data_IF_215796617272
#
_entry.id   IF_215796617272
#
_cell.length_a   1.000
_cell.length_b   1.000
_cell.length_c   1.000
_cell.angle_alpha   90.00
_cell.angle_beta   90.00
_cell.angle_gamma   90.00
#
_symmetry.space_group_name_H-M   'P 1'
#
loop_
_entity.id
_entity.type
_entity.pdbx_description
1 polymer ?
#
# COMPACT_ATOMS: atom_id res chain seq x y z
N UNK A 1 7.47 39.15 20.92
CA UNK A 1 8.73 39.11 19.52
C UNK A 1 8.88 37.51 19.47
N UNK A 2 8.66 37.29 18.20
CA UNK A 2 8.69 35.65 17.29
C UNK A 2 7.00 35.53 17.44
N UNK A 3 6.07 35.84 16.84
CA UNK A 3 5.01 35.31 16.56
C UNK A 3 5.66 34.85 14.73
N UNK A 4 5.71 33.45 14.35
CA UNK A 4 6.21 32.67 12.99
C UNK A 4 5.94 33.72 11.81
N UNK A 5 6.53 33.99 10.87
CA UNK A 5 6.06 34.94 9.79
C UNK A 5 5.35 34.22 8.37
N UNK A 6 5.27 32.70 8.85
CA UNK A 6 4.60 31.47 8.32
C UNK A 6 3.20 32.00 7.33
N UNK A 7 2.50 32.28 8.73
CA UNK A 7 0.92 32.21 8.86
C UNK A 7 0.55 33.66 8.28
N UNK A 8 1.32 34.51 7.61
CA UNK A 8 0.95 35.63 6.79
C UNK A 8 1.02 35.46 5.29
N UNK A 9 1.81 34.55 4.63
CA UNK A 9 1.84 34.52 3.35
C UNK A 9 0.74 34.08 2.58
N UNK A 10 -0.27 33.56 2.94
CA UNK A 10 -1.49 32.77 2.36
C UNK A 10 -3.01 33.59 2.83
N UNK A 11 -2.43 35.20 3.43
CA UNK A 11 -3.65 36.21 3.99
C UNK A 11 -3.63 37.53 3.45
N UNK A 12 -2.19 37.31 2.07
CA UNK A 12 -2.30 39.10 1.52
C UNK A 12 -2.23 38.80 0.36
N UNK A 13 -3.49 38.92 -0.62
CA UNK A 13 -3.35 38.97 -2.11
C UNK A 13 -4.74 39.67 -2.25
N UNK A 14 -4.43 40.74 -1.97
CA UNK A 14 -5.75 42.08 -2.00
C UNK A 14 -5.03 43.08 -1.71
N UNK A 15 -5.33 44.23 -2.18
CA UNK A 15 -4.94 45.50 -1.29
C UNK A 15 -3.80 46.40 -1.97
N UNK A 16 -3.97 46.71 -3.49
CA UNK A 16 -3.82 48.56 -3.16
C UNK A 16 -3.09 48.61 -4.75
N UNK A 17 -3.78 49.26 -5.55
CA UNK A 17 -2.75 50.33 -6.87
C UNK A 17 -2.96 51.51 -6.06
N UNK A 18 -2.40 52.54 -6.66
CA UNK A 18 -2.42 53.64 -6.69
C UNK A 18 -2.13 54.84 -5.82
N UNK A 19 -0.65 55.96 -6.11
CA UNK A 19 -0.22 56.85 -6.61
C UNK A 19 1.00 56.84 -6.57
N UNK A 20 1.46 58.13 -7.65
CA UNK A 20 2.84 58.71 -8.00
C UNK A 20 3.08 59.71 -7.72
N UNK A 21 4.54 59.70 -7.51
CA UNK A 21 5.25 60.72 -7.07
C UNK A 21 6.90 60.19 -6.52
N UNK A 22 7.95 60.91 -7.67
CA UNK A 22 8.80 60.14 -8.14
C UNK A 22 9.98 60.96 -7.21
N UNK A 23 10.84 60.15 -6.20
CA UNK A 23 12.35 60.41 -6.47
C UNK A 23 12.73 58.85 -6.09
N UNK A 24 13.95 59.11 -7.07
CA UNK A 24 14.08 57.01 -7.36
C UNK A 24 15.67 57.47 -6.62
N UNK A 25 15.48 57.52 -5.58
CA UNK A 25 16.87 56.79 -4.87
C UNK A 25 16.69 55.24 -4.80
N UNK A 26 17.66 54.76 -5.84
CA UNK A 26 17.65 53.73 -5.97
C UNK A 26 18.74 52.85 -5.31
N UNK A 27 17.78 52.38 -4.11
CA UNK A 27 19.02 51.26 -2.81
C UNK A 27 19.23 50.27 -3.56
N UNK A 28 19.64 49.15 -3.96
CA UNK A 28 20.35 48.26 -4.72
C UNK A 28 20.54 46.99 -3.53
N UNK A 29 19.65 46.74 -2.68
CA UNK A 29 20.28 45.64 -1.80
C UNK A 29 20.40 44.52 -2.42
N UNK A 30 21.46 44.31 -2.02
CA UNK A 30 21.68 42.84 -2.35
C UNK A 30 20.60 41.75 -1.99
N UNK A 31 20.16 41.20 -2.54
CA UNK A 31 19.13 40.13 -2.15
C UNK A 31 19.94 38.93 -1.09
N UNK A 32 19.13 39.04 0.23
CA UNK A 32 19.59 37.69 0.92
C UNK A 32 19.53 36.61 0.10
N UNK A 33 20.09 35.80 -0.06
CA UNK A 33 19.75 33.83 -0.79
C UNK A 33 18.72 33.74 0.55
N UNK A 34 17.37 33.88 -0.46
CA UNK A 34 16.73 32.83 0.09
C UNK A 34 16.75 31.67 0.34
N UNK A 35 17.38 31.18 1.32
CA UNK A 35 17.20 29.72 1.51
C UNK A 35 15.81 29.80 0.93
N UNK A 36 15.71 28.74 -0.38
CA UNK A 36 14.64 28.77 -1.28
C UNK A 36 13.43 28.44 -0.57
N UNK A 37 12.51 29.01 -0.72
CA UNK A 37 11.20 28.61 0.64
C UNK A 37 10.48 27.84 -0.94
N UNK A 38 9.93 26.97 -0.28
CA UNK A 38 9.36 25.73 -1.08
C UNK A 38 8.19 26.51 -1.31
N UNK A 39 7.58 26.94 -2.81
CA UNK A 39 6.93 27.23 -3.61
C UNK A 39 5.81 26.38 -2.75
N UNK A 40 4.54 27.36 -2.55
CA UNK A 40 3.32 27.06 -2.07
C UNK A 40 2.21 26.68 -2.68
N UNK A 41 1.70 25.90 -2.43
CA UNK A 41 0.35 25.41 -3.35
C UNK A 41 -1.05 25.18 -2.54
N UNK A 42 -2.40 26.11 -3.01
CA UNK A 42 -3.52 25.52 -2.22
C UNK A 42 -4.28 25.02 -2.91
N UNK A 43 -5.22 23.97 -2.53
CA UNK A 43 -6.36 23.01 -2.64
C UNK A 43 -7.35 23.32 -2.07
N UNK A 44 -9.01 23.55 -2.67
CA UNK A 44 -9.56 24.27 -1.72
C UNK A 44 -10.58 22.93 -2.14
N UNK A 45 -10.44 21.58 -1.01
CA UNK A 45 -11.63 20.65 -1.36
C UNK A 45 -12.79 20.61 -0.05
N UNK A 46 -13.56 19.90 -0.04
CA UNK A 46 -14.94 19.83 0.83
C UNK A 46 -15.31 20.22 1.91
N UNK A 47 -13.60 19.81 2.64
CA UNK A 47 -13.56 20.10 4.04
C UNK A 47 -12.73 20.71 4.50
N UNK A 48 -11.66 21.93 3.80
CA UNK A 48 -10.90 22.56 3.80
C UNK A 48 -10.08 23.19 2.68
N UNK A 49 -9.11 23.97 3.18
CA UNK A 49 -8.31 23.80 2.27
C UNK A 49 -6.98 24.02 2.33
N UNK A 50 -6.24 22.60 1.51
CA UNK A 50 -5.18 21.95 1.46
C UNK A 50 -3.56 22.68 0.94
N UNK A 51 -2.63 23.15 2.27
CA UNK A 51 -1.39 24.05 1.74
C UNK A 51 -0.56 22.99 1.72
N UNK A 52 0.12 22.63 0.57
CA UNK A 52 1.42 21.83 0.21
C UNK A 52 2.44 22.73 -0.47
N UNK A 53 3.31 22.02 -1.02
CA UNK A 53 4.83 22.71 -1.39
C UNK A 53 4.56 21.92 -3.09
N UNK A 54 5.40 23.17 -3.76
CA UNK A 54 5.37 22.62 -5.60
C UNK A 54 6.84 22.44 -5.42
N UNK A 55 7.66 21.20 -5.88
CA UNK A 55 8.69 20.78 -6.42
C UNK A 55 8.88 20.48 -7.93
N UNK A 56 9.92 20.65 -8.68
CA UNK A 56 10.33 20.61 -9.64
C UNK A 56 10.65 19.18 -10.02
N UNK A 57 10.14 18.05 -11.18
CA UNK A 57 10.74 17.32 -11.33
C UNK A 57 10.78 16.73 -12.49
N UNK A 58 12.27 16.56 -13.06
CA UNK A 58 12.22 16.69 -14.34
C UNK A 58 11.98 17.25 -15.59
N UNK A 59 11.80 18.83 -14.52
CA UNK A 59 11.83 19.81 -15.23
C UNK A 59 9.49 20.16 -15.15
N UNK A 60 9.03 18.79 -14.57
CA UNK A 60 7.70 19.59 -14.46
C UNK A 60 7.17 20.07 -13.09
N UNK A 61 6.64 21.39 -12.92
CA UNK A 61 6.40 21.45 -11.34
C UNK A 61 5.05 20.32 -10.59
N UNK A 62 5.25 19.64 -9.84
CA UNK A 62 4.57 18.93 -8.71
C UNK A 62 4.15 19.16 -7.61
N UNK A 63 2.28 19.32 -7.07
CA UNK A 63 2.17 19.63 -6.14
C UNK A 63 2.34 18.40 -4.86
N UNK A 64 2.20 18.77 -3.96
CA UNK A 64 2.80 17.67 -2.93
C UNK A 64 2.27 18.23 -1.89
N UNK A 65 0.96 17.27 -1.46
CA UNK A 65 0.06 17.00 -0.33
C UNK A 65 0.62 16.11 0.78
N UNK A 66 0.88 16.34 1.79
CA UNK A 66 1.84 15.72 2.88
C UNK A 66 0.77 15.66 4.11
N UNK A 67 0.14 14.50 4.82
CA UNK A 67 0.14 14.57 5.99
C UNK A 67 -1.77 14.76 5.46
N UNK A 68 -2.16 14.40 4.68
CA UNK A 68 -3.63 14.88 4.71
C UNK A 68 -4.31 13.61 5.17
N UNK A 69 -5.50 14.73 6.37
CA UNK A 69 -6.23 14.02 7.15
C UNK A 69 -7.35 13.00 6.61
N UNK A 70 -7.59 11.49 6.82
CA UNK A 70 -8.79 11.05 6.07
C UNK A 70 -9.59 10.98 7.15
N UNK A 71 -9.25 10.24 7.90
CA UNK A 71 -10.30 9.88 9.57
C UNK A 71 -10.08 10.85 10.73
N UNK A 72 -10.49 10.75 11.89
CA UNK A 72 -10.69 11.70 12.60
C UNK A 72 -9.58 11.21 13.75
N UNK A 73 -8.70 11.68 14.17
CA UNK A 73 -7.92 11.34 15.33
C UNK A 73 -8.63 11.17 16.82
N UNK A 74 -9.68 11.43 16.87
CA UNK A 74 -10.80 10.66 17.97
C UNK A 74 -11.22 9.20 17.51
N UNK A 75 -10.81 8.85 16.78
CA UNK A 75 -11.13 7.27 16.29
C UNK A 75 -10.65 6.82 17.55
N UNK A 76 -11.43 6.05 18.84
CA UNK A 76 -10.83 5.27 19.52
C UNK A 76 -9.89 4.11 19.17
N UNK A 77 -9.01 3.66 19.99
CA UNK A 77 -8.32 2.73 19.53
C UNK A 77 -8.97 1.03 19.14
N UNK A 78 -9.08 0.30 18.49
CA UNK A 78 -9.23 -1.13 17.72
C UNK A 78 -11.10 -0.66 17.24
N UNK A 79 -11.81 0.70 17.22
CA UNK A 79 -12.20 1.17 16.81
C UNK A 79 -12.18 1.14 14.97
N UNK A 80 -14.00 1.48 14.49
CA UNK A 80 -13.42 1.45 13.28
C UNK A 80 -13.16 3.57 13.01
N UNK A 81 -12.96 3.90 11.81
CA UNK A 81 -12.02 5.02 11.71
C UNK A 81 -13.53 5.57 11.40
N UNK A 82 -13.68 7.23 12.79
CA UNK A 82 -14.36 7.88 12.28
C UNK A 82 -13.99 9.03 10.89
N UNK A 83 -15.11 8.93 9.78
CA UNK A 83 -14.73 9.94 8.61
C UNK A 83 -14.37 11.00 8.82
N UNK A 84 -13.66 11.40 8.12
CA UNK A 84 -12.74 13.46 8.52
C UNK A 84 -14.07 14.13 7.76
N UNK A 85 -14.70 14.87 8.77
CA UNK A 85 -15.83 15.94 8.65
C UNK A 85 -15.52 17.53 9.11
N UNK A 86 -14.22 17.29 10.16
CA UNK A 86 -14.25 18.96 10.50
C UNK A 86 -13.96 20.00 9.39
N UNK A 87 -14.70 21.04 9.69
CA UNK A 87 -15.25 22.01 8.18
C UNK A 87 -13.72 22.48 8.26
N UNK A 88 -14.37 23.75 7.23
CA UNK A 88 -13.60 24.60 6.35
C UNK A 88 -12.32 25.34 7.08
N UNK A 89 -11.44 24.88 7.41
CA UNK A 89 -10.02 25.48 7.95
C UNK A 89 -9.35 25.00 7.02
N UNK A 90 -7.81 25.84 7.20
CA UNK A 90 -6.27 25.43 5.86
C UNK A 90 -5.68 24.50 6.93
N UNK A 91 -5.50 23.57 6.09
CA UNK A 91 -4.57 22.51 6.99
C UNK A 91 -3.03 22.55 6.24
N UNK A 92 -2.34 22.54 6.75
CA UNK A 92 -0.51 22.24 6.81
C UNK A 92 -0.50 21.16 6.01
N UNK A 93 -0.01 21.15 5.10
CA UNK A 93 0.18 19.95 4.33
C UNK A 93 1.62 19.91 3.80
N UNK A 94 2.70 20.70 4.23
CA UNK A 94 3.80 20.59 3.69
C UNK A 94 4.79 19.83 4.33
N UNK A 95 4.08 18.91 5.31
CA UNK A 95 5.15 17.82 5.68
C UNK A 95 4.06 16.66 6.03
N UNK A 96 4.89 15.25 6.39
CA UNK A 96 4.61 14.01 6.02
C UNK A 96 3.78 13.91 7.51
N UNK A 97 2.70 13.27 8.09
CA UNK A 97 2.45 12.85 9.33
C UNK A 97 3.01 11.90 9.43
N UNK A 98 3.39 11.04 10.87
CA UNK A 98 4.15 10.30 11.54
C UNK A 98 3.37 9.27 10.74
N UNK A 99 3.81 7.95 10.57
CA UNK A 99 3.63 6.25 10.02
C UNK A 99 3.12 6.05 11.57
N UNK A 100 2.35 4.78 11.31
CA UNK A 100 1.44 4.25 12.23
C UNK A 100 2.35 3.29 13.09
N UNK A 101 1.63 3.71 14.74
CA UNK A 101 2.88 2.86 15.14
C UNK A 101 3.03 1.37 14.87
N UNK A 102 4.07 0.98 14.96
CA UNK A 102 4.46 -0.69 14.78
C UNK A 102 5.66 -0.95 15.35
N UNK A 103 5.77 -2.42 15.26
CA UNK A 103 7.16 -3.03 16.07
C UNK A 103 8.51 -3.00 15.23
N UNK A 104 9.48 -2.68 15.49
CA UNK A 104 10.79 -2.51 15.14
C UNK A 104 10.86 -4.05 14.17
N UNK A 105 11.36 -4.17 13.21
CA UNK A 105 11.50 -5.26 12.76
C UNK A 105 13.07 -5.98 13.40
N UNK A 106 13.15 -6.97 14.01
CA UNK A 106 14.33 -7.38 14.17
C UNK A 106 14.60 -8.48 13.08
N UNK A 107 15.06 -8.34 11.85
CA UNK A 107 15.50 -8.96 10.81
C UNK A 107 16.35 -9.79 11.26
N UNK A 108 16.26 -11.04 11.78
CA UNK A 108 16.95 -12.15 12.24
C UNK A 108 16.71 -13.16 10.99
N UNK A 109 17.88 -14.16 10.69
CA UNK A 109 18.37 -15.21 9.84
C UNK A 109 17.16 -15.90 8.95
N UNK A 110 15.63 -15.79 9.91
CA UNK A 110 14.51 -16.58 9.49
C UNK A 110 13.24 -15.34 8.65
N UNK A 111 13.79 -15.24 7.70
CA UNK A 111 13.41 -13.74 6.43
C UNK A 111 11.91 -14.38 5.82
N UNK A 112 11.60 -15.54 6.28
CA UNK A 112 10.55 -16.11 6.06
C UNK A 112 9.09 -16.75 6.54
N UNK A 113 8.74 -14.83 6.99
CA UNK A 113 7.83 -14.54 7.70
C UNK A 113 7.17 -13.23 7.15
N UNK A 114 6.47 -13.05 5.45
CA UNK A 114 6.37 -11.64 5.14
C UNK A 114 5.58 -11.18 6.32
N UNK A 115 5.92 -9.89 6.90
CA UNK A 115 5.01 -8.64 8.00
C UNK A 115 4.11 -8.20 7.08
N UNK A 116 2.98 -9.58 6.76
CA UNK A 116 1.93 -8.57 5.90
C UNK A 116 1.33 -7.76 6.56
N UNK A 117 1.00 -6.49 6.59
CA UNK A 117 0.42 -5.92 6.99
C UNK A 117 0.76 -5.41 8.94
N UNK A 118 2.06 -6.25 9.35
CA UNK A 118 2.73 -5.33 10.34
C UNK A 118 3.49 -4.49 10.56
N UNK A 119 3.96 -4.34 9.32
CA UNK A 119 4.71 -2.79 9.03
C UNK A 119 4.70 -2.52 7.47
N UNK A 120 5.43 -0.93 7.57
CA UNK A 120 4.81 -0.14 6.90
C UNK A 120 4.90 1.46 7.07
N UNK A 121 4.91 2.50 6.06
CA UNK A 121 4.80 3.54 5.97
C UNK A 121 4.79 4.57 4.45
N UNK A 122 3.99 5.42 4.48
CA UNK A 122 3.50 5.93 3.03
C UNK A 122 5.06 7.12 3.13
N UNK A 123 5.57 6.97 4.54
CA UNK A 123 6.73 8.39 4.68
C UNK A 123 8.14 7.47 4.14
N UNK A 124 7.95 5.84 3.41
CA UNK A 124 9.22 5.15 2.94
C UNK A 124 9.34 5.91 1.87
N UNK A 125 10.51 6.24 1.15
CA UNK A 125 11.00 7.02 0.15
C UNK A 125 10.55 6.29 -0.93
N UNK A 126 10.91 4.56 -1.04
CA UNK A 126 10.57 3.89 -2.47
C UNK A 126 8.58 4.30 -2.49
N UNK A 127 8.00 5.19 -1.89
CA UNK A 127 6.87 5.62 -2.34
C UNK A 127 6.31 6.96 -2.48
N UNK A 128 7.06 7.79 -2.79
CA UNK A 128 7.38 9.14 -3.39
C UNK A 128 6.83 9.49 -4.44
N UNK A 129 6.15 9.71 -4.59
CA UNK A 129 5.13 9.71 -6.12
C UNK A 129 5.04 10.43 -6.97
N UNK A 130 6.24 11.23 -6.40
CA UNK A 130 6.54 12.82 -7.14
C UNK A 130 6.78 12.69 -8.74
N UNK A 131 7.73 11.20 -8.73
CA UNK A 131 8.11 11.05 -10.68
C UNK A 131 7.21 10.22 -10.74
N UNK A 132 6.35 9.83 -10.50
CA UNK A 132 4.98 8.69 -11.10
C UNK A 132 4.33 9.82 -11.34
N UNK A 133 4.02 10.63 -11.14
CA UNK A 133 2.78 12.14 -10.86
C UNK A 133 3.66 12.84 -12.29
N UNK A 134 4.66 13.36 -11.92
CA UNK A 134 5.11 14.23 -13.19
C UNK A 134 5.81 13.54 -14.16
N UNK A 135 5.84 12.49 -14.51
CA UNK A 135 6.39 11.31 -15.71
C UNK A 135 4.81 10.68 -16.48
N UNK A 136 4.30 10.27 -15.75
CA UNK A 136 2.93 9.95 -15.88
C UNK A 136 1.67 10.58 -15.94
N UNK A 137 1.81 12.00 -15.48
CA UNK A 137 0.66 12.77 -15.59
C UNK A 137 -0.51 11.80 -14.70
N UNK A 138 -0.34 11.61 -13.96
CA UNK A 138 -1.43 11.31 -12.79
C UNK A 138 -1.79 12.15 -11.48
N UNK A 139 -2.58 11.99 -10.52
CA UNK A 139 -2.92 12.37 -9.26
C UNK A 139 -2.27 10.75 -8.33
N UNK A 140 -1.10 11.14 -7.90
CA UNK A 140 -0.90 9.81 -6.76
C UNK A 140 -1.52 9.92 -5.56
N UNK A 141 -1.97 9.21 -4.77
CA UNK A 141 -2.41 8.79 -3.44
C UNK A 141 -1.42 7.84 -2.76
N UNK A 142 -1.04 7.81 -1.47
CA UNK A 142 -0.73 7.58 -0.85
C UNK A 142 -1.02 6.91 0.95
N UNK A 143 -1.97 6.10 1.07
CA UNK A 143 -2.67 6.07 2.42
C UNK A 143 -1.71 5.47 3.16
N UNK A 144 -2.24 6.14 4.59
CA UNK A 144 -1.55 5.16 5.90
C UNK A 144 -2.73 4.60 6.28
N UNK A 145 -2.53 3.41 7.01
CA UNK A 145 -3.83 2.59 7.75
C UNK A 145 -3.25 1.94 8.86
N UNK A 146 -4.04 1.56 9.81
CA UNK A 146 -3.66 0.76 10.79
C UNK A 146 -3.30 -0.58 10.80
N UNK A 147 -1.88 -0.84 11.60
CA UNK A 147 -1.22 -1.96 11.52
C UNK A 147 -1.35 -3.23 12.76
N UNK A 148 -0.84 -4.26 12.08
CA UNK A 148 -0.57 -5.54 13.38
C UNK A 148 -2.24 -5.39 14.28
N UNK A 149 -1.68 -5.39 15.74
CA UNK A 149 -2.65 -5.46 16.90
C UNK A 149 -3.91 -4.39 16.61
N UNK A 150 -3.15 -3.14 16.21
CA UNK A 150 -3.82 -1.81 16.22
C UNK A 150 -5.06 -2.12 15.00
N UNK A 151 -4.50 -2.93 14.39
CA UNK A 151 -5.87 -3.02 12.80
C UNK A 151 -6.51 -3.96 12.76
N UNK A 152 -5.94 -4.92 13.46
CA UNK A 152 -6.43 -6.56 13.44
C UNK A 152 -6.54 -7.26 14.31
N UNK A 153 -6.91 -6.46 15.80
CA UNK A 153 -7.36 -7.14 17.09
C UNK A 153 -8.88 -7.84 16.53
N UNK A 154 -8.94 -8.82 16.48
CA UNK A 154 -10.46 -9.93 16.56
C UNK A 154 -10.60 -10.48 17.82
N UNK A 155 -12.17 -9.59 18.19
CA UNK A 155 -12.63 -10.09 19.21
C UNK A 155 -14.47 -10.46 19.09
N UNK A 156 -14.77 -11.93 19.43
CA UNK A 156 -15.88 -12.55 19.49
C UNK A 156 -17.11 -11.23 19.80
N UNK A 157 -18.15 -10.73 18.84
CA UNK A 157 -19.28 -9.99 18.49
C UNK A 157 -19.04 -9.16 19.63
N UNK A 158 -18.81 -7.59 18.86
CA UNK A 158 -19.62 -6.13 19.42
C UNK A 158 -19.27 -5.48 18.63
N UNK A 159 -20.00 -3.79 18.94
CA UNK A 159 -20.62 -2.64 17.93
C UNK A 159 -18.81 -1.99 18.31
N UNK A 160 -17.84 -1.88 19.28
CA UNK A 160 -16.78 -1.20 19.50
C UNK A 160 -15.33 -1.77 18.93
N UNK A 161 -15.24 -2.57 18.44
CA UNK A 161 -13.90 -3.30 17.87
C UNK A 161 -14.40 -4.43 16.57
N UNK A 162 -14.59 -3.78 15.93
CA UNK A 162 -15.04 -4.51 14.37
C UNK A 162 -13.61 -5.11 14.12
N UNK A 163 -13.82 -6.35 13.53
CA UNK A 163 -13.04 -7.19 12.40
C UNK A 163 -12.48 -6.33 11.58
N UNK A 164 -10.93 -6.70 11.18
CA UNK A 164 -10.64 -6.07 10.24
C UNK A 164 -10.54 -4.24 10.13
N UNK A 165 -10.22 -3.69 11.34
CA UNK A 165 -10.07 -2.22 11.61
C UNK A 165 -9.02 -1.29 10.33
N UNK A 166 -7.80 -2.51 10.35
CA UNK A 166 -6.57 -1.25 9.11
C UNK A 166 -8.08 -1.44 8.10
N UNK A 167 -8.07 -2.61 7.58
CA UNK A 167 -9.02 -2.54 5.93
C UNK A 167 -10.06 -1.40 6.29
N UNK A 168 -10.97 -1.46 7.21
CA UNK A 168 -11.62 0.05 7.60
C UNK A 168 -11.01 1.55 6.75
N UNK A 169 -9.38 1.55 7.69
CA UNK A 169 -9.10 2.44 7.65
C UNK A 169 -8.74 2.68 5.75
N UNK A 170 -7.89 1.92 5.21
CA UNK A 170 -8.60 1.95 3.84
C UNK A 170 -9.28 2.23 2.83
N UNK A 171 -10.66 1.60 3.58
CA UNK A 171 -11.64 1.66 2.79
C UNK A 171 -12.40 3.83 3.01
N UNK A 172 -11.79 3.99 4.22
CA UNK A 172 -12.47 5.45 4.50
C UNK A 172 -11.38 6.05 3.59
N UNK A 173 -10.21 5.89 3.54
CA UNK A 173 -9.12 6.49 2.80
C UNK A 173 -10.06 6.30 0.86
N UNK A 174 -10.00 4.96 0.80
CA UNK A 174 -10.37 5.25 -0.51
C UNK A 174 -11.63 6.21 -0.69
N UNK A 175 -12.27 5.94 0.17
CA UNK A 175 -13.95 6.98 0.31
C UNK A 175 -13.65 8.59 0.02
N UNK A 176 -12.76 8.78 0.66
CA UNK A 176 -12.06 9.91 0.76
C UNK A 176 -11.67 10.75 -0.23
N UNK A 177 -10.90 9.91 -0.83
CA UNK A 177 -10.03 10.43 -2.31
C UNK A 177 -10.70 10.40 -3.00
N UNK A 178 -12.53 8.93 -3.27
CA UNK A 178 -13.23 9.45 -4.52
C UNK A 178 -14.13 11.11 -4.41
N UNK A 179 -14.25 11.23 -3.00
CA UNK A 179 -15.03 12.70 -2.68
C UNK A 179 -14.09 13.60 -3.12
N UNK A 180 -12.86 14.00 -2.97
CA UNK A 180 -12.03 15.30 -2.77
C UNK A 180 -10.58 14.96 -4.26
N UNK A 181 -10.96 14.18 -4.62
CA UNK A 181 -9.04 13.83 -5.82
C UNK A 181 -9.80 14.80 -7.34
N UNK A 182 -10.82 15.49 -7.56
CA UNK A 182 -11.24 16.45 -8.34
C UNK A 182 -10.66 17.65 -7.61
N UNK A 183 -10.44 17.98 -6.61
CA UNK A 183 -9.70 19.49 -6.19
C UNK A 183 -7.98 19.46 -6.36
N UNK A 184 -7.72 18.21 -6.46
CA UNK A 184 -6.31 17.86 -6.83
C UNK A 184 -5.75 18.03 -8.12
N UNK A 185 -6.78 17.96 -9.27
CA UNK A 185 -7.09 17.77 -10.56
C UNK A 185 -7.33 16.49 -10.74
N UNK A 186 -7.11 15.04 -9.71
CA UNK A 186 -7.48 13.83 -10.23
C UNK A 186 -9.05 13.78 -11.02
N UNK A 187 -9.56 12.76 -11.52
CA UNK A 187 -10.89 12.32 -12.13
C UNK A 187 -11.46 10.82 -11.36
N UNK A 188 -12.26 11.46 -10.33
CA UNK A 188 -13.42 10.16 -9.33
C UNK A 188 -13.87 9.01 -10.44
N UNK A 189 -14.05 9.02 -11.58
CA UNK A 189 -14.48 8.41 -12.26
C UNK A 189 -13.46 7.10 -12.73
N UNK A 190 -12.37 7.88 -12.42
CA UNK A 190 -10.90 6.71 -12.96
C UNK A 190 -9.91 6.61 -12.02
N UNK A 191 -10.58 6.29 -10.85
CA UNK A 191 -9.81 5.42 -10.08
C UNK A 191 -9.33 4.22 -10.33
N UNK A 192 -7.75 4.24 -10.04
CA UNK A 192 -6.91 2.97 -9.86
C UNK A 192 -6.30 2.88 -8.84
N UNK A 193 -6.77 1.68 -8.19
CA UNK A 193 -6.00 1.37 -7.44
C UNK A 193 -4.86 0.31 -6.98
N UNK A 194 -3.48 0.22 -6.59
CA UNK A 194 -2.42 -0.27 -7.49
C UNK A 194 -1.84 -0.81 -5.55
N UNK A 195 -1.83 -2.11 -5.26
CA UNK A 195 -1.54 -3.08 -4.06
C UNK A 195 -0.34 -3.75 -4.49
N UNK A 196 0.69 -3.61 -3.77
CA UNK A 196 1.78 -4.96 -3.82
C UNK A 196 1.80 -5.12 -2.34
N UNK A 197 2.26 -6.95 -2.29
CA UNK A 197 2.29 -7.45 -1.56
C UNK A 197 0.73 -7.67 -1.04
N UNK A 198 1.07 -7.60 0.66
CA UNK A 198 -0.16 -7.20 1.31
C UNK A 198 -1.57 -6.31 1.14
N UNK A 199 -0.94 -5.06 0.53
CA UNK A 199 -1.61 -4.16 -0.25
C UNK A 199 -2.29 -4.45 -1.39
N UNK A 200 -1.36 -5.83 -2.12
CA UNK A 200 -2.80 -6.68 -3.35
C UNK A 200 -3.57 -7.41 -2.71
N UNK A 201 -3.08 -7.97 -1.85
CA UNK A 201 -3.97 -9.03 -1.37
C UNK A 201 -5.10 -8.29 -0.35
N UNK A 202 -5.23 -7.11 0.02
CA UNK A 202 -5.88 -6.29 0.53
C UNK A 202 -6.98 -5.70 -0.49
N UNK A 203 -6.50 -4.60 -1.34
CA UNK A 203 -7.25 -4.50 -2.34
C UNK A 203 -8.55 -5.77 -2.92
N UNK A 204 -7.45 -6.94 -3.58
CA UNK A 204 -8.71 -8.01 -3.69
C UNK A 204 -9.51 -8.39 -2.28
N UNK A 205 -9.97 -7.90 -1.43
CA UNK A 205 -10.57 -7.60 0.00
C UNK A 205 -11.53 -6.73 -0.42
N UNK A 206 -11.07 -5.59 -1.06
CA UNK A 206 -12.14 -5.02 -1.19
C UNK A 206 -12.88 -5.10 -2.27
N UNK A 207 -12.30 -5.43 -3.67
CA UNK A 207 -12.76 -5.84 -5.01
C UNK A 207 -14.18 -7.10 -4.72
N UNK A 208 -14.17 -7.89 -3.44
CA UNK A 208 -14.83 -9.14 -3.43
C UNK A 208 -15.49 -8.74 -1.94
N UNK A 209 -15.56 -7.72 -0.92
CA UNK A 209 -16.47 -7.48 -0.02
C UNK A 209 -17.83 -7.33 -0.37
N UNK A 210 -18.80 -7.26 -0.32
CA UNK A 210 -20.30 -7.10 -0.65
C UNK A 210 -20.98 -5.76 -0.14
N UNK A 211 -21.57 -5.29 0.10
CA UNK A 211 -22.22 -4.37 -0.02
C UNK A 211 -22.10 -3.51 1.08
N UNK A 212 -21.60 -4.09 2.36
CA UNK A 212 -20.63 -3.17 3.72
C UNK A 212 -20.31 -3.12 3.46
N UNK A 213 -18.85 -3.25 2.60
CA UNK A 213 -17.65 -2.02 2.10
C UNK A 213 -17.61 -1.50 0.68
N UNK A 214 -18.72 -0.72 1.26
CA UNK A 214 -18.82 0.53 -0.05
C UNK A 214 -18.03 1.33 -0.98
N UNK A 215 -17.23 0.70 -0.77
CA UNK A 215 -15.73 1.08 -1.53
C UNK A 215 -15.62 0.79 -3.00
N UNK A 216 -16.21 -0.65 -3.30
CA UNK A 216 -16.07 -0.95 -4.29
C UNK A 216 -16.65 -0.38 -5.62
N UNK A 217 -17.45 0.74 -5.25
CA UNK A 217 -18.67 1.34 -6.55
C UNK A 217 -17.29 2.44 -7.14
N UNK A 218 -16.39 3.23 -6.90
CA UNK A 218 -15.30 4.08 -7.29
C UNK A 218 -14.46 3.31 -8.14
N UNK A 219 -13.74 1.89 -7.54
CA UNK A 219 -12.85 1.58 -8.65
C UNK A 219 -12.92 1.13 -9.96
N UNK A 220 -11.82 1.96 -10.86
CA UNK A 220 -12.11 1.68 -11.89
C UNK A 220 -11.34 0.36 -12.75
N UNK A 221 -10.40 0.96 -12.12
CA UNK A 221 -9.09 -0.61 -12.68
C UNK A 221 -8.37 -0.89 -10.75
N UNK A 222 -7.67 -1.90 -11.25
CA UNK A 222 -6.68 -2.62 -10.25
C UNK A 222 -5.61 -3.18 -10.62
N UNK A 223 -4.65 -2.72 -10.09
CA UNK A 223 -3.05 -3.67 -10.20
C UNK A 223 -2.83 -4.31 -8.80
N UNK A 224 -2.41 -5.84 -9.26
CA UNK A 224 -2.13 -6.55 -8.56
C UNK A 224 -0.22 -6.42 -8.51
N UNK A 225 0.13 -6.02 -7.75
CA UNK A 225 1.96 -6.63 -7.27
C UNK A 225 2.44 -7.45 -6.60
N UNK A 226 2.95 -8.51 -6.84
CA UNK A 226 3.50 -9.44 -6.07
C UNK A 226 2.61 -10.49 -5.03
N UNK A 227 1.67 -9.83 -4.70
CA UNK A 227 0.34 -11.07 -4.20
C UNK A 227 -1.06 -10.73 -4.42
N UNK A 228 -1.57 -11.27 -4.30
CA UNK A 228 -2.99 -11.30 -4.90
C UNK A 228 -4.08 -11.75 -3.59
N UNK A 229 -5.37 -11.65 -3.05
CA UNK A 229 -6.22 -12.29 -2.30
C UNK A 229 -6.05 -13.55 -1.85
N UNK A 230 -6.13 -14.56 -3.25
CA UNK A 230 -5.55 -15.63 -2.60
C UNK A 230 -4.10 -16.42 -2.40
N UNK A 231 -3.68 -14.76 -2.10
CA UNK A 231 -2.00 -15.64 -1.18
C UNK A 231 -2.63 -15.85 0.02
N UNK A 232 -1.67 -16.98 0.86
CA UNK A 232 -2.00 -17.29 1.86
C UNK A 232 -1.29 -17.57 2.72
N UNK A 233 -0.88 -16.58 3.68
CA UNK A 233 -0.04 -16.43 4.87
C UNK A 233 -0.29 -17.92 5.87
N UNK A 234 0.95 -18.25 6.59
CA UNK A 234 1.05 -19.61 7.27
C UNK A 234 0.52 -19.47 8.72
N UNK A 235 -0.72 -20.18 8.69
CA UNK A 235 -1.74 -19.74 10.20
C UNK A 235 -2.73 -20.81 10.68
N UNK A 236 -2.14 -21.87 11.72
CA UNK A 236 -3.26 -22.32 12.58
C UNK A 236 -2.91 -24.22 11.91
N UNK A 237 -3.07 -24.71 12.56
CA UNK A 237 -3.71 -26.24 12.02
C UNK A 237 -4.26 -26.73 11.79
N UNK A 238 -4.74 -28.17 11.31
CA UNK A 238 -5.26 -29.01 10.07
C UNK A 238 -6.68 -28.53 9.68
N UNK A 239 -7.48 -27.83 10.79
CA UNK A 239 -8.97 -28.04 11.33
C UNK A 239 -9.67 -26.78 12.14
N UNK A 240 -8.90 -25.43 12.04
CA UNK A 240 -9.24 -24.53 13.52
C UNK A 240 -9.87 -23.85 11.96
N UNK A 241 -11.23 -23.40 12.56
CA UNK A 241 -11.79 -21.86 11.59
C UNK A 241 -11.02 -20.34 12.14
N UNK A 242 -10.46 -19.94 11.15
CA UNK A 242 -9.98 -18.33 11.18
C UNK A 242 -10.50 -17.29 12.31
N UNK A 243 -11.27 -16.99 12.42
CA UNK A 243 -12.12 -16.59 13.23
C UNK A 243 -11.62 -17.21 14.99
N UNK A 244 -11.75 -18.54 14.88
CA UNK A 244 -11.45 -18.87 16.29
C UNK A 244 -9.79 -18.84 16.73
N UNK A 245 -8.60 -19.04 15.65
CA UNK A 245 -7.10 -18.63 15.34
C UNK A 245 -6.96 -16.70 15.32
N UNK A 246 -7.91 -15.85 15.25
CA UNK A 246 -7.83 -14.52 15.61
C UNK A 246 -8.70 -14.12 16.83
N UNK A 247 -9.22 -14.64 17.19
CA UNK A 247 -9.67 -14.91 18.73
C UNK A 247 -8.80 -15.23 19.83
N UNK A 248 -7.91 -16.80 19.39
CA UNK A 248 -7.07 -16.96 20.61
C UNK A 248 -5.94 -16.10 20.57
N UNK A 249 -5.37 -15.31 19.56
CA UNK A 249 -4.57 -14.09 20.05
C UNK A 249 -5.50 -12.96 21.01
N UNK A 250 -6.03 -13.03 20.75
CA UNK A 250 -6.97 -11.87 21.48
C UNK A 250 -6.91 -12.51 23.08
N UNK A 251 -7.63 -13.75 23.42
CA UNK A 251 -7.42 -14.00 24.74
C UNK A 251 -6.36 -14.42 25.09
N UNK A 252 -5.12 -14.77 24.69
CA UNK A 252 -3.85 -14.77 24.97
C UNK A 252 -3.66 -13.25 25.33
N UNK A 253 -3.93 -12.08 24.78
CA UNK A 253 -3.63 -10.84 25.18
C UNK A 253 -4.20 -10.52 26.11
N UNK A 254 -5.29 -10.82 26.48
CA UNK A 254 -6.45 -11.22 27.49
C UNK A 254 -5.93 -11.34 28.86
N UNK A 255 -5.36 -12.68 29.08
CA UNK A 255 -4.58 -13.19 29.82
C UNK A 255 -3.56 -12.94 30.25
N UNK A 256 -2.80 -11.95 29.32
CA UNK A 256 -1.56 -11.47 29.87
C UNK A 256 -1.44 -10.45 30.69
N UNK A 257 -2.20 -9.17 30.33
CA UNK A 257 -2.65 -7.92 30.15
C UNK A 257 -3.78 -7.80 31.10
N UNK A 258 -5.24 -8.32 31.27
CA UNK A 258 -6.18 -8.25 31.40
C UNK A 258 -6.85 -9.45 32.65
N UNK A 259 -6.84 -8.63 33.74
CA UNK A 259 -7.21 -9.70 34.93
C UNK A 259 -9.18 -10.21 34.92
N UNK A 260 -9.66 -9.36 33.95
CA UNK A 260 -10.81 -9.42 33.40
C UNK A 260 -11.66 -11.12 32.90
N UNK A 261 -12.00 -11.35 33.39
CA UNK A 261 -12.65 -12.91 32.34
C UNK A 261 -13.17 -12.36 30.86
N UNK A 262 -12.84 -12.80 29.75
CA UNK A 262 -13.28 -12.81 28.69
C UNK A 262 -15.12 -12.60 28.44
N UNK A 263 -15.61 -12.90 29.65
CA UNK A 263 -17.16 -13.34 29.62
C UNK A 263 -17.62 -11.47 29.94
N UNK A 264 -16.91 -10.69 29.90
CA UNK A 264 -17.48 -9.29 29.68
C UNK A 264 -16.29 -8.19 28.59
N UNK A 265 -17.33 -8.44 27.41
CA UNK A 265 -16.63 -7.94 26.70
C UNK A 265 -16.33 -5.98 26.52
N UNK A 266 -17.41 -5.53 27.27
CA UNK A 266 -16.64 -3.78 27.28
C UNK A 266 -15.60 -3.60 27.97
N UNK A 267 -15.73 -4.36 29.49
CA UNK A 267 -14.53 -4.15 30.39
C UNK A 267 -12.98 -5.11 29.74
N UNK A 268 -13.19 -5.90 29.21
CA UNK A 268 -12.20 -6.29 28.40
C UNK A 268 -11.74 -5.47 27.10
N UNK A 269 -13.00 -4.86 26.44
CA UNK A 269 -12.28 -3.71 25.41
C UNK A 269 -11.46 -2.61 26.05
N UNK A 270 -12.25 -1.98 27.31
CA UNK A 270 -11.21 -1.10 27.67
C UNK A 270 -10.02 -0.99 28.22
N UNK A 271 -9.84 -2.07 29.05
CA UNK A 271 -8.64 -2.51 29.45
C UNK A 271 -7.74 -2.89 28.13
N UNK A 272 -7.53 -3.54 27.15
CA UNK A 272 -7.07 -3.33 26.44
C UNK A 272 -6.69 -2.26 25.06
N UNK A 273 -7.53 -1.14 25.28
CA UNK A 273 -7.81 -0.05 25.02
C UNK A 273 -6.21 1.02 26.24
N UNK A 274 -6.33 0.25 27.33
CA UNK A 274 -5.35 1.45 28.55
C UNK A 274 -4.08 0.79 28.55
N UNK A 275 -3.75 -0.23 27.59
CA UNK A 275 -2.32 -0.95 27.90
C UNK A 275 -1.59 0.31 27.03
N UNK A 276 -0.26 0.35 27.34
CA UNK A 276 0.42 1.42 26.30
C UNK A 276 0.65 0.48 25.29
N UNK A 277 0.84 1.45 24.18
CA UNK A 277 1.25 1.02 22.81
C UNK A 277 2.55 0.22 22.43
N UNK A 278 3.43 0.97 23.18
CA UNK A 278 4.65 0.47 23.23
C UNK A 278 4.24 -0.81 24.18
N UNK A 279 4.02 -1.58 25.27
CA UNK A 279 3.55 -2.59 25.59
C UNK A 279 2.50 -3.44 24.23
N UNK A 280 2.10 -3.27 23.60
CA UNK A 280 1.22 -4.07 23.18
C UNK A 280 2.12 -4.64 22.05
N UNK A 281 3.17 -3.65 21.18
CA UNK A 281 4.45 -3.62 20.13
C UNK A 281 5.57 -4.54 20.47
N UNK A 282 5.68 -4.50 22.09
CA UNK A 282 6.90 -5.78 22.16
C UNK A 282 6.83 -6.76 22.35
N UNK A 283 8.16 -7.56 21.99
CA UNK A 283 8.01 -9.13 21.12
C UNK A 283 6.94 -9.71 21.83
N UNK A 284 5.97 -10.14 21.20
CA UNK A 284 4.93 -11.14 21.57
C UNK A 284 6.07 -12.20 22.60
N UNK A 285 5.38 -12.41 23.09
CA UNK A 285 5.40 -13.94 24.88
C UNK A 285 5.61 -14.85 23.68
N UNK A 286 6.13 -16.21 23.97
CA UNK A 286 6.48 -17.08 23.89
C UNK A 286 5.41 -17.62 23.09
N UNK A 287 3.89 -17.56 23.71
CA UNK A 287 3.14 -17.91 23.09
C UNK A 287 2.38 -17.68 21.95
N UNK A 288 2.60 -16.01 21.79
CA UNK A 288 1.62 -15.31 20.51
C UNK A 288 3.20 -15.27 19.62
N UNK A 289 4.42 -15.63 19.55
CA UNK A 289 5.38 -16.03 18.65
C UNK A 289 5.01 -17.28 17.65
N UNK A 290 4.26 -17.83 18.38
CA UNK A 290 3.85 -19.10 17.07
C UNK A 290 2.50 -18.89 16.58
N UNK A 291 1.99 -17.77 16.67
CA UNK A 291 1.11 -17.16 16.19
C UNK A 291 0.79 -16.34 14.65
N UNK A 292 0.16 -16.13 14.04
CA UNK A 292 0.48 -15.30 13.06
C UNK A 292 0.04 -14.15 13.62
N UNK A 293 0.61 -13.75 14.04
CA UNK A 293 0.14 -11.90 15.05
C UNK A 293 -0.83 -11.25 14.48
N UNK A 294 -1.77 -10.92 14.56
CA UNK A 294 -2.61 -9.67 13.73
C UNK A 294 -2.74 -9.71 12.41
N UNK A 295 -3.68 -10.47 11.77
CA UNK A 295 -3.87 -10.45 9.77
C UNK A 295 -5.70 -9.46 10.17
N UNK A 296 -5.70 -9.77 8.69
CA UNK A 296 -7.16 -9.48 8.22
C UNK A 296 -7.85 -10.94 8.58
N UNK A 297 -8.74 -11.09 9.21
CA UNK A 297 -9.62 -12.43 9.34
C UNK A 297 -10.51 -12.75 8.45
N UNK A 298 -10.19 -13.40 7.54
CA UNK A 298 -10.58 -13.99 6.00
C UNK A 298 -9.73 -15.24 5.49
N UNK A 299 -10.70 -16.12 4.87
CA UNK A 299 -10.64 -17.43 3.92
C UNK A 299 -9.71 -18.17 3.54
N UNK A 300 -8.17 -17.18 3.76
CA UNK A 300 -7.01 -17.50 2.91
C UNK A 300 -5.81 -17.99 3.81
N UNK A 301 -5.78 -18.98 4.85
CA UNK A 301 -5.12 -19.30 5.30
C UNK A 301 -4.33 -20.98 4.90
N UNK A 302 -3.14 -20.61 5.70
CA UNK A 302 -2.44 -22.17 5.17
C UNK A 302 -2.20 -23.36 6.86
N UNK A 303 -2.50 -24.58 6.48
CA UNK A 303 -2.69 -25.46 7.78
C UNK A 303 -1.31 -25.09 8.20
N UNK A 304 -0.39 -25.26 10.01
CA UNK A 304 0.71 -25.14 10.28
C UNK A 304 1.55 -26.22 10.06
N UNK A 305 0.97 -27.87 10.04
CA UNK A 305 1.35 -28.77 9.54
C UNK A 305 2.33 -28.80 8.04
N UNK A 306 1.27 -28.72 7.37
CA UNK A 306 1.75 -28.24 5.76
C UNK A 306 3.39 -26.82 5.62
N UNK A 307 3.24 -25.87 6.27
CA UNK A 307 3.55 -24.89 6.60
C UNK A 307 5.17 -25.56 6.99
N UNK A 308 5.07 -26.36 8.11
CA UNK A 308 6.66 -26.88 8.77
C UNK A 308 7.22 -28.04 7.79
N UNK A 309 6.20 -28.43 7.16
CA UNK A 309 6.98 -29.29 5.63
C UNK A 309 7.78 -28.45 5.00
N UNK A 310 7.03 -27.36 4.32
CA UNK A 310 7.55 -26.63 3.15
C UNK A 310 8.42 -25.50 3.88
N UNK A 311 9.20 -24.98 5.51
CA UNK A 311 9.77 -24.57 5.90
C UNK A 311 11.39 -25.11 6.18
N UNK A 312 11.39 -26.90 5.80
CA UNK A 312 12.04 -27.80 6.28
C UNK A 312 12.50 -27.74 4.76
N UNK A 313 13.41 -27.91 4.16
CA UNK A 313 14.27 -28.26 3.10
C UNK A 313 14.60 -29.94 3.54
N UNK A 314 14.40 -30.77 2.55
CA UNK A 314 14.70 -31.88 2.97
C UNK A 314 15.85 -31.64 2.60
N UNK A 315 17.03 -32.72 3.50
CA UNK A 315 18.25 -33.04 3.54
C UNK A 315 18.55 -32.88 2.34
N UNK A 316 19.69 -31.97 1.43
CA UNK A 316 20.00 -32.12 0.28
C UNK A 316 19.39 -31.10 -0.50
N UNK A 317 18.28 -30.53 -0.08
CA UNK A 317 17.15 -29.32 -1.34
C UNK A 317 18.42 -28.26 -1.09
N UNK A 318 18.24 -27.72 -2.63
CA UNK A 318 19.29 -26.71 -3.02
C UNK A 318 18.20 -25.42 -2.88
N UNK A 319 19.01 -24.35 -2.36
CA UNK A 319 18.51 -22.98 -1.65
C UNK A 319 17.83 -21.75 -2.89
N UNK A 320 17.85 -22.66 -3.92
CA UNK A 320 17.77 -21.90 -5.12
C UNK A 320 15.86 -22.79 -5.68
N UNK A 321 15.87 -23.95 -5.30
CA UNK A 321 14.57 -24.52 -5.04
C UNK A 321 13.73 -24.23 -4.11
N UNK A 322 14.36 -24.12 -3.26
CA UNK A 322 13.21 -23.99 -2.09
C UNK A 322 12.73 -22.48 -2.09
N UNK A 323 13.65 -21.38 -2.52
CA UNK A 323 13.27 -20.03 -3.07
C UNK A 323 11.86 -20.40 -4.33
N UNK A 324 12.30 -20.62 -4.97
CA UNK A 324 11.03 -21.24 -5.99
C UNK A 324 10.18 -21.46 -5.56
N UNK A 325 9.94 -22.41 -4.85
CA UNK A 325 8.73 -23.33 -4.34
C UNK A 325 7.99 -22.47 -3.57
N UNK A 326 8.95 -21.57 -2.18
CA UNK A 326 8.37 -20.41 -1.69
C UNK A 326 7.45 -19.27 -2.04
N UNK A 327 8.34 -18.64 -3.80
CA UNK A 327 7.63 -17.61 -4.78
C UNK A 327 6.62 -18.72 -5.52
N UNK A 328 6.09 -19.68 -6.03
CA UNK A 328 4.96 -20.39 -6.02
C UNK A 328 4.26 -20.06 -5.43
N UNK A 329 4.21 -20.62 -3.71
CA UNK A 329 3.31 -20.97 -2.89
C UNK A 329 2.52 -19.77 -2.68
N UNK A 330 3.39 -18.64 -2.93
CA UNK A 330 3.15 -17.14 -1.72
C UNK A 330 2.67 -16.33 -3.11
N UNK A 331 3.40 -16.56 -3.92
CA UNK A 331 3.05 -15.12 -4.50
C UNK A 331 2.44 -15.66 -6.25
N UNK A 332 3.37 -16.48 -6.86
CA UNK A 332 3.57 -16.46 -8.85
C UNK A 332 2.14 -17.26 -8.60
N UNK A 333 1.66 -18.51 -8.16
CA UNK A 333 0.30 -19.51 -8.59
C UNK A 333 -0.56 -18.70 -8.06
N UNK A 334 -0.90 -18.14 -6.33
CA UNK A 334 -2.19 -17.33 -6.50
C UNK A 334 -2.58 -16.50 -6.90
N UNK A 335 -1.55 -15.50 -7.47
CA UNK A 335 -1.86 -13.98 -8.56
C UNK A 335 -2.02 -14.96 -9.65
N UNK A 336 -1.97 -15.79 -10.41
CA UNK A 336 -2.02 -16.18 -11.74
C UNK A 336 -3.55 -17.02 -11.37
N UNK A 337 -4.27 -17.47 -10.24
CA UNK A 337 -5.38 -18.62 -10.52
C UNK A 337 -6.00 -17.61 -10.03
N UNK A 338 -6.09 -16.58 -9.34
CA UNK A 338 -6.68 -15.13 -8.85
C UNK A 338 -7.21 -14.48 -10.68
N UNK A 339 -5.82 -14.31 -10.91
CA UNK A 339 -5.95 -13.59 -12.61
C UNK A 339 -7.22 -14.36 -13.85
N UNK A 340 -7.05 -15.40 -13.43
CA UNK A 340 -7.81 -16.91 -14.28
C UNK A 340 -9.27 -16.69 -14.03
N UNK A 341 -9.55 -16.71 -12.70
CA UNK A 341 -10.70 -16.15 -11.76
C UNK A 341 -11.37 -14.98 -12.49
N UNK A 342 -10.59 -13.75 -12.45
CA UNK A 342 -10.64 -12.36 -12.85
C UNK A 342 -11.36 -12.84 -14.12
N UNK A 343 -10.45 -13.30 -15.32
CA UNK A 343 -11.19 -13.66 -16.46
C UNK A 343 -12.45 -14.22 -16.82
N UNK A 344 -12.37 -15.34 -15.82
CA UNK A 344 -14.00 -15.96 -16.16
C UNK A 344 -15.15 -15.40 -15.52
N UNK A 345 -14.70 -14.37 -14.56
CA UNK A 345 -16.27 -13.04 -14.20
C UNK A 345 -15.91 -12.30 -15.35
N UNK A 346 -14.92 -12.06 -16.52
CA UNK A 346 -15.73 -11.31 -17.68
C UNK A 346 -14.36 -10.48 -18.01
N UNK A 347 -13.29 -10.10 -16.73
CA UNK A 347 -12.17 -8.66 -16.74
C UNK A 347 -11.56 -9.28 -18.02
N UNK A 348 -10.98 -8.33 -18.46
CA UNK A 348 -9.54 -7.65 -19.38
C UNK A 348 -8.66 -8.16 -18.32
N UNK A 349 -7.21 -8.79 -18.33
CA UNK A 349 -6.61 -8.86 -16.95
C UNK A 349 -5.08 -8.99 -18.09
N UNK A 350 -4.09 -8.40 -17.54
CA UNK A 350 -3.36 -8.86 -18.08
C UNK A 350 -1.96 -8.54 -16.87
N UNK A 351 -0.77 -9.76 -17.81
CA UNK A 351 0.07 -10.04 -16.73
C UNK A 351 1.37 -9.58 -16.88
N UNK A 352 2.57 -9.50 -16.33
CA UNK A 352 3.99 -9.18 -15.92
C UNK A 352 4.88 -9.71 -15.33
N UNK A 353 5.86 -9.75 -15.65
CA UNK A 353 7.09 -10.27 -14.82
C UNK A 353 7.72 -9.36 -14.95
N UNK A 354 9.33 -8.68 -13.89
CA UNK A 354 9.77 -8.42 -14.32
C UNK A 354 11.17 -8.64 -13.48
N UNK A 355 12.35 -8.53 -14.85
CA UNK A 355 13.34 -8.96 -14.38
C UNK A 355 14.52 -7.84 -13.84
N UNK A 356 15.50 -7.96 -12.96
CA UNK A 356 16.68 -6.64 -12.38
C UNK A 356 17.65 -6.71 -13.55
N UNK A 357 18.23 -5.46 -13.79
CA UNK A 357 18.85 -4.62 -14.68
C UNK A 357 20.38 -5.37 -14.33
N UNK A 358 20.61 -5.51 -13.20
CA UNK A 358 21.97 -5.30 -13.00
C UNK A 358 22.64 -6.95 -12.26
N UNK A 359 23.09 -7.94 -12.89
CA UNK A 359 23.33 -9.35 -12.32
C UNK A 359 24.52 -9.36 -11.34
N UNK A 360 25.32 -7.46 -11.20
CA UNK A 360 26.39 -7.59 -9.74
C UNK A 360 25.02 -7.08 -8.65
N UNK A 361 24.80 -6.46 -9.00
CA UNK A 361 22.96 -6.52 -7.78
C UNK A 361 22.33 -7.22 -7.00
N UNK A 362 22.53 -7.57 -5.93
CA UNK A 362 21.73 -9.27 -5.45
C UNK A 362 22.42 -9.97 -5.81
N UNK A 363 23.21 -10.45 -6.40
CA UNK A 363 24.03 -11.94 -7.21
C UNK A 363 22.84 -12.39 -8.53
N UNK A 364 21.74 -11.03 -9.13
CA UNK A 364 21.35 -11.38 -10.16
C UNK A 364 19.91 -12.01 -9.87
N UNK A 365 19.35 -11.92 -8.65
CA UNK A 365 18.37 -12.17 -7.93
C UNK A 365 17.48 -10.71 -8.56
N UNK A 366 15.93 -10.87 -8.29
CA UNK A 366 15.13 -9.44 -8.31
C UNK A 366 14.91 -9.18 -6.98
N UNK A 367 15.00 -8.01 -6.20
CA UNK A 367 14.16 -8.23 -5.34
C UNK A 367 12.57 -8.31 -5.46
N UNK A 368 12.04 -8.50 -4.16
CA UNK A 368 10.44 -8.53 -4.27
C UNK A 368 9.85 -7.15 -4.32
N UNK A 369 10.38 -5.60 -4.00
CA UNK A 369 9.88 -4.82 -4.12
C UNK A 369 10.31 -4.37 -5.35
N UNK A 370 10.83 -4.97 -6.23
CA UNK A 370 11.88 -4.11 -7.62
C UNK A 370 10.82 -3.42 -8.35
N UNK A 371 9.53 -3.84 -8.54
CA UNK A 371 8.87 -2.89 -9.35
C UNK A 371 8.05 -1.94 -8.91
N UNK A 372 8.19 -1.01 -7.29
CA UNK A 372 7.69 -0.89 -6.70
C UNK A 372 8.79 0.70 -7.14
N UNK A 373 9.76 0.20 -6.92
CA UNK A 373 11.38 1.01 -7.15
C UNK A 373 10.79 1.44 -8.67
N UNK A 374 10.50 0.48 -9.58
CA UNK A 374 10.47 1.00 -10.95
C UNK A 374 9.56 1.90 -10.85
N UNK A 375 8.54 2.07 -10.82
CA UNK A 375 7.04 2.46 -10.70
C UNK A 375 7.16 3.63 -9.93
N UNK A 376 7.43 4.29 -9.25
CA UNK A 376 7.64 5.52 -8.36
C UNK A 376 8.93 6.12 -8.52
N UNK A 377 9.89 5.57 -9.78
CA UNK A 377 10.82 6.44 -9.85
C UNK A 377 11.80 6.49 -9.41
N UNK A 378 12.34 5.31 -7.97
CA UNK A 378 13.08 5.29 -7.25
C UNK A 378 14.76 5.55 -8.16
N UNK A 379 14.62 4.49 -8.93
CA UNK A 379 16.11 4.51 -9.99
C UNK A 379 16.11 5.79 -10.55
N UNK A 380 14.97 6.44 -11.06
CA UNK A 380 15.62 8.11 -11.22
C UNK A 380 16.14 9.23 -10.38
N UNK A 381 15.94 9.01 -9.20
CA UNK A 381 16.46 9.96 -7.94
C UNK A 381 17.73 9.50 -7.07
N UNK A 382 17.66 7.85 -7.31
CA UNK A 382 18.85 7.56 -6.73
C UNK A 382 20.00 7.32 -8.13
N UNK A 383 21.48 7.80 -7.58
CA UNK A 383 22.40 7.18 -8.72
C UNK A 383 22.33 5.26 -9.34
N UNK A 384 21.71 4.68 -10.03
CA UNK A 384 21.08 4.15 -10.58
C UNK A 384 22.26 4.03 -11.87
N UNK A 385 21.69 2.75 -12.70
CA UNK A 385 22.71 2.69 -14.13
C UNK A 385 21.68 3.14 -15.09
N UNK A 386 22.37 3.74 -15.95
CA UNK A 386 21.37 4.28 -17.18
C UNK A 386 20.32 3.35 -17.42
N UNK A 387 20.93 2.14 -17.87
CA UNK A 387 19.74 0.68 -18.08
C UNK A 387 18.80 0.98 -17.07
N UNK A 388 18.79 1.23 -15.50
CA UNK A 388 17.78 1.07 -14.76
C UNK A 388 17.15 1.80 -14.84
N UNK A 389 17.48 3.19 -14.82
CA UNK A 389 16.91 4.75 -15.43
C UNK A 389 16.28 4.21 -16.43
N UNK A 390 15.87 3.84 -17.21
CA UNK A 390 15.39 3.69 -18.91
C UNK A 390 13.99 2.78 -18.47
N UNK A 391 14.59 1.84 -17.94
CA UNK A 391 13.67 0.70 -17.75
C UNK A 391 12.74 1.67 -16.58
N UNK A 392 12.74 2.05 -15.75
CA UNK A 392 12.26 2.95 -14.61
C UNK A 392 11.47 3.65 -15.72
N UNK A 393 11.60 4.49 -16.36
CA UNK A 393 10.81 5.29 -17.63
C UNK A 393 9.56 4.85 -18.07
N UNK A 394 10.28 3.57 -18.91
CA UNK A 394 9.36 2.97 -19.99
C UNK A 394 8.34 1.75 -18.66
N UNK A 395 8.62 1.55 -17.32
CA UNK A 395 7.29 1.02 -16.77
C UNK A 395 6.47 2.12 -16.06
N UNK A 396 6.82 3.33 -15.74
CA UNK A 396 6.50 4.59 -15.57
C UNK A 396 5.39 4.68 -17.19
N UNK A 397 5.63 4.95 -18.05
CA UNK A 397 4.94 5.44 -19.18
C UNK A 397 4.10 4.28 -19.80
N UNK A 398 4.04 2.66 -19.17
CA UNK A 398 3.24 1.46 -19.57
C UNK A 398 2.24 1.97 -18.43
N UNK A 399 2.58 1.67 -16.92
CA UNK A 399 1.69 1.71 -16.19
C UNK A 399 0.72 3.01 -16.36
N UNK A 400 1.24 4.44 -16.15
CA UNK A 400 0.39 5.19 -16.55
C UNK A 400 -0.41 5.17 -17.92
N UNK A 401 0.10 4.89 -18.97
CA UNK A 401 -0.68 4.24 -19.73
C UNK A 401 -2.20 3.34 -19.64
N UNK A 402 -1.75 2.09 -19.05
CA UNK A 402 -3.09 1.41 -18.33
C UNK A 402 -3.47 1.95 -17.35
N UNK A 403 -3.54 3.15 -16.70
CA UNK A 403 -3.87 3.76 -15.24
C UNK A 403 -4.98 4.52 -16.42
N UNK A 404 -4.79 5.25 -17.77
CA UNK A 404 -5.66 5.82 -18.24
C UNK A 404 -6.22 5.37 -18.73
N UNK A 405 -6.38 4.17 -19.58
CA UNK A 405 -6.85 3.88 -21.14
C UNK A 405 -7.19 2.53 -20.80
N UNK A 406 -6.45 1.33 -19.23
CA UNK A 406 -6.92 0.09 -18.96
C UNK A 406 -6.56 -0.98 -20.05
N UNK A 407 -5.39 -0.47 -20.79
CA UNK A 407 -5.22 -1.40 -21.89
C UNK A 407 -3.31 -1.18 -21.86
N UNK A 408 -2.44 -1.94 -22.28
CA UNK A 408 -1.24 -2.10 -22.45
C UNK A 408 -0.81 -1.85 -23.42
N UNK A 409 -0.19 -0.57 -23.38
CA UNK A 409 0.76 -0.78 -25.07
C UNK A 409 1.81 -1.03 -25.40
N UNK A 410 1.13 -1.86 -26.79
CA UNK A 410 2.05 -3.30 -27.06
C UNK A 410 2.14 -2.30 -28.93
N UNK A 411 3.39 -1.98 -29.46
CA UNK A 411 3.99 -1.81 -30.43
C UNK A 411 3.37 -2.56 -31.69
N UNK A 412 3.42 -4.13 -31.28
CA UNK A 412 3.42 -5.29 -32.36
C UNK A 412 2.44 -6.28 -31.97
N UNK A 413 1.22 -6.60 -31.27
CA UNK A 413 0.50 -7.44 -30.93
C UNK A 413 -0.78 -7.98 -31.40
N UNK A 414 -1.07 -8.81 -31.80
CA UNK A 414 -2.37 -9.13 -32.02
C UNK A 414 -3.02 -9.36 -31.04
N UNK A 415 -4.54 -8.85 -30.70
CA UNK A 415 -5.67 -9.08 -29.96
C UNK A 415 -6.37 -10.19 -29.67
N UNK A 416 -6.11 -10.77 -30.56
CA UNK A 416 -6.39 -12.43 -30.24
C UNK A 416 -6.12 -13.25 -29.33
N UNK A 417 -5.08 -13.38 -28.00
CA UNK A 417 -4.79 -14.10 -27.11
C UNK A 417 -4.80 -13.31 -25.98
N UNK A 418 -6.53 -13.38 -25.01
CA UNK A 418 -6.20 -12.70 -24.14
C UNK A 418 -5.61 -12.89 -22.51
N UNK A 419 -4.67 -13.88 -22.73
CA UNK A 419 -4.01 -14.76 -21.84
C UNK A 419 -2.48 -14.48 -21.41
N UNK A 420 -2.10 -13.03 -21.90
CA UNK A 420 -0.55 -12.50 -21.80
C UNK A 420 -0.32 -12.59 -20.39
N UNK A 421 1.01 -12.55 -20.07
CA UNK A 421 2.37 -12.14 -19.10
C UNK A 421 3.43 -11.79 -20.12
N UNK A 422 3.60 -10.49 -19.97
CA UNK A 422 5.11 -10.15 -20.43
C UNK A 422 6.26 -9.62 -19.41
N UNK A 423 7.12 -10.17 -20.18
CA UNK A 423 8.59 -10.24 -19.37
C UNK A 423 9.11 -8.46 -19.80
N UNK A 424 9.42 -7.99 -18.62
CA UNK A 424 10.01 -6.91 -19.32
C UNK A 424 11.51 -7.36 -18.88
N UNK A 425 12.57 -7.35 -19.37
CA UNK A 425 14.03 -7.25 -19.33
C UNK A 425 14.72 -5.72 -19.45
N UNK A 426 16.13 -5.87 -18.73
CA UNK A 426 16.48 -4.44 -19.13
C UNK A 426 17.45 -4.29 -20.18
N UNK A 427 17.97 -5.21 -20.86
CA UNK A 427 18.59 -5.27 -21.78
C UNK A 427 17.66 -5.18 -23.19
N UNK A 428 17.03 -5.10 -22.77
CA UNK A 428 16.04 -4.84 -24.05
C UNK A 428 15.97 -3.22 -24.25
N UNK A 429 15.56 -2.60 -25.17
CA UNK A 429 14.91 -1.19 -25.44
C UNK A 429 13.59 -1.03 -25.39
N UNK A 430 13.46 -1.46 -23.98
CA UNK A 430 11.84 -1.70 -23.65
C UNK A 430 11.31 -2.41 -24.12
N UNK A 431 11.77 -3.59 -25.51
CA UNK A 431 11.34 -4.83 -25.96
C UNK A 431 10.61 -5.45 -25.09
N UNK A 432 9.23 -5.86 -25.29
CA UNK A 432 8.61 -6.44 -24.52
C UNK A 432 8.76 -7.98 -25.04
N UNK A 433 8.87 -9.26 -23.53
CA UNK A 433 9.25 -10.61 -24.70
C UNK A 433 7.73 -11.43 -24.06
N UNK A 434 7.13 -12.26 -25.20
CA UNK A 434 6.09 -12.61 -24.31
C UNK A 434 6.36 -13.89 -23.67
N UNK A 435 5.77 -14.22 -22.45
CA UNK A 435 6.11 -15.49 -21.56
C UNK A 435 5.03 -16.55 -21.61
N UNK A 436 4.71 -17.63 -22.44
CA UNK A 436 3.89 -18.02 -22.55
C UNK A 436 3.69 -19.22 -21.03
N UNK A 437 2.58 -19.14 -20.86
CA UNK A 437 1.77 -20.14 -19.45
C UNK A 437 3.20 -20.14 -18.11
N UNK A 438 3.58 -18.56 -18.17
CA UNK A 438 4.27 -18.76 -16.75
C UNK A 438 3.86 -19.53 -15.73
N UNK A 439 4.76 -20.52 -15.02
CA UNK A 439 4.49 -21.43 -14.11
C UNK A 439 3.39 -21.88 -13.83
N UNK A 440 2.82 -22.56 -15.42
CA UNK A 440 1.61 -23.23 -15.73
C UNK A 440 1.48 -24.62 -14.81
N UNK A 441 2.50 -25.53 -14.88
CA UNK A 441 2.87 -26.71 -14.44
C UNK A 441 2.62 -26.70 -13.00
N UNK A 442 3.18 -25.83 -12.23
CA UNK A 442 3.78 -25.77 -11.04
C UNK A 442 2.33 -25.55 -10.40
N UNK A 443 1.81 -24.67 -10.86
CA UNK A 443 0.52 -24.07 -10.34
C UNK A 443 -0.80 -24.35 -10.01
N UNK A 444 -1.01 -25.55 -11.59
CA UNK A 444 -1.75 -26.36 -11.64
C UNK A 444 -1.85 -27.70 -10.63
N UNK A 445 0.10 -28.17 -10.26
CA UNK A 445 0.07 -29.20 -9.33
C UNK A 445 -0.58 -28.45 -7.88
N UNK A 446 -0.15 -27.16 -7.38
CA UNK A 446 -0.20 -26.20 -6.41
C UNK A 446 -2.39 -25.91 -6.35
N UNK A 447 -2.53 -26.12 -7.35
CA UNK A 447 -4.36 -25.11 -7.59
C UNK A 447 -5.07 -25.81 -6.38
N UNK A 448 -5.51 -27.41 -6.41
CA UNK A 448 -5.83 -27.98 -5.26
C UNK A 448 -5.96 -27.28 -3.51
N UNK A 449 -4.98 -26.46 -3.54
CA UNK A 449 -4.77 -25.95 -2.42
C UNK A 449 -5.06 -24.58 -2.38
N UNK A 450 -5.31 -23.93 -2.87
CA UNK A 450 -6.36 -22.50 -3.28
C UNK A 450 -7.66 -22.79 -3.96
N UNK A 451 -8.43 -24.11 -4.10
CA UNK A 451 -9.75 -23.97 -4.93
C UNK A 451 -10.68 -23.70 -3.99
N UNK A 452 -10.62 -24.28 -2.12
CA UNK A 452 -11.22 -23.53 -1.09
C UNK A 452 -12.00 -22.03 -1.27
N UNK A 453 -11.00 -20.84 -1.78
CA UNK A 453 -11.35 -19.65 -1.78
C UNK A 453 -12.60 -19.28 -2.85
N UNK A 454 -12.83 -20.47 -3.78
CA UNK A 454 -13.48 -20.22 -5.16
C UNK A 454 -14.99 -20.71 -5.07
N UNK A 455 -15.52 -21.56 -3.41
CA UNK A 455 -16.31 -22.29 -3.68
C UNK A 455 -17.29 -21.87 -2.81
N UNK A 456 -17.15 -20.53 -2.16
CA UNK A 456 -18.23 -20.46 -1.48
C UNK A 456 -19.03 -18.69 -2.13
N UNK A 457 -20.27 -18.76 -3.09
CA UNK A 457 -20.58 -17.66 -4.00
C UNK A 457 -21.24 -16.61 -2.44
#
# INVERSE_FOLDING_TARGET
HQVKTRDLVCAVTSVLGIAAGALALSVVLRRRPEVDAPQLVLATGLFGAYCGTVSSVAGVPVGAFLGVPYADPRTLRFAAPIPWYRGRQTHDNTAPAPGCAQATPNLGRNCAIFPAQQTGSNNDPQYDGRVLAALGDVVVVVPNWRLGVLGFLSLTRSDGAPVNAGLLDQAEALRWTARNVEFFGGNKSDLVVVGHGSGASALGYHLMSGSGLRSVATIRRAVFMSESPMTRYPVYTDHQKEEEGAILETDILAELFCTQSSQNYSSLLECLRSIPVETLLKKPPRALRELPLFFPVLPVMWPRRTWKKLKRPQHGMDSDLAEHLLSDLLSVCPTRLFAEQLRAWGNTVHGYVLHQADAGRHGGRTPWNYAVQLLFGSSLVHASPPAEQELSRHVIARWAHFFKTGEVKAEQYSTRDRHFVISMTPFSDGTLTWVPDLRREACEKLRPHFQNFIGGG
#
